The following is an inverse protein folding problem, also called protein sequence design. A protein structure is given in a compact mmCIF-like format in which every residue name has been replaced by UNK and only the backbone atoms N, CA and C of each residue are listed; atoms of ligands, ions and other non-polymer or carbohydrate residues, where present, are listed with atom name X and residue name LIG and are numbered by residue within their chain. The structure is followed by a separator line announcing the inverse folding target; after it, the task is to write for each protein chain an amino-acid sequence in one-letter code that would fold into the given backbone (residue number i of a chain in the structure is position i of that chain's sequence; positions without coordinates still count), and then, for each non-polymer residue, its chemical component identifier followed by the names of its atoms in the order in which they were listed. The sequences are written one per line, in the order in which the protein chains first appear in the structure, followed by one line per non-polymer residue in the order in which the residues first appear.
data_IF_389017827611
#
_entry.id   IF_389017827611
#
_cell.length_a   1.000
_cell.length_b   1.000
_cell.length_c   1.000
_cell.angle_alpha   90.00
_cell.angle_beta   90.00
_cell.angle_gamma   90.00
#
_symmetry.space_group_name_H-M   'P 1'
#
loop_
_entity.id
_entity.type
_entity.pdbx_description
1 polymer ?
#
# COMPACT_ATOMS: atom_id res chain seq x y z
N UNK A 1 -12.45 6.62 -2.07
CA UNK A 1 -13.93 6.65 -2.13
C UNK A 1 -13.27 5.30 -0.53
N UNK A 2 -12.96 4.47 -0.54
CA UNK A 2 -13.19 3.93 0.97
C UNK A 2 -13.26 4.35 2.06
N UNK A 3 -12.32 5.50 2.07
CA UNK A 3 -12.17 6.70 3.40
C UNK A 3 -14.29 7.18 3.37
N UNK A 4 -14.53 7.91 2.13
CA UNK A 4 -16.21 8.54 1.98
C UNK A 4 -16.91 7.41 2.78
N UNK A 5 -16.96 5.89 1.84
CA UNK A 5 -18.14 5.18 2.23
C UNK A 5 -17.60 4.54 3.87
N UNK A 6 -16.69 4.41 4.43
CA UNK A 6 -16.54 4.34 5.95
C UNK A 6 -17.26 5.35 6.96
N UNK A 7 -16.85 6.95 6.27
CA UNK A 7 -17.29 7.59 6.80
C UNK A 7 -18.71 8.01 6.99
N UNK A 8 -19.45 7.57 5.69
CA UNK A 8 -20.93 7.41 5.28
C UNK A 8 -21.53 6.39 6.15
N UNK A 9 -20.99 4.96 6.58
CA UNK A 9 -21.62 4.18 7.18
C UNK A 9 -20.71 3.67 8.05
N UNK A 10 -20.01 3.92 8.95
CA UNK A 10 -19.36 4.03 10.42
C UNK A 10 -19.64 4.69 11.06
N UNK A 11 -19.02 6.05 10.53
CA UNK A 11 -18.88 7.43 11.55
C UNK A 11 -19.98 8.38 11.52
N UNK A 12 -21.19 7.48 10.65
CA UNK A 12 -22.27 8.49 10.92
C UNK A 12 -22.13 9.99 10.11
N UNK A 13 -21.39 9.85 9.38
CA UNK A 13 -21.38 11.31 8.34
C UNK A 13 -22.09 11.43 6.83
N UNK A 14 -23.36 10.97 7.01
CA UNK A 14 -24.18 10.46 5.77
C UNK A 14 -23.72 11.15 4.24
N UNK A 15 -23.28 12.76 4.60
CA UNK A 15 -22.96 13.85 3.36
C UNK A 15 -21.45 13.54 3.45
N UNK A 16 -20.58 13.11 4.16
CA UNK A 16 -19.27 12.87 3.92
C UNK A 16 -18.58 12.93 2.17
N UNK A 17 -18.05 13.15 1.57
CA UNK A 17 -17.84 13.29 0.16
C UNK A 17 -16.21 14.17 -0.12
N UNK A 18 -15.76 13.94 -1.68
CA UNK A 18 -14.46 14.77 -1.97
C UNK A 18 -14.86 15.90 -2.87
N UNK A 19 -14.61 16.83 -2.29
CA UNK A 19 -14.29 17.94 -3.23
C UNK A 19 -13.91 17.68 -4.57
N UNK A 20 -13.48 16.81 -5.09
CA UNK A 20 -13.48 16.07 -6.61
C UNK A 20 -14.36 16.13 -6.92
N UNK A 21 -15.33 15.33 -6.62
CA UNK A 21 -16.66 14.92 -7.08
C UNK A 21 -17.88 16.01 -6.42
N UNK A 22 -18.17 16.23 -5.38
CA UNK A 22 -18.94 17.61 -4.88
C UNK A 22 -18.08 18.95 -4.37
N UNK A 23 -17.63 19.67 -5.17
CA UNK A 23 -16.91 21.20 -4.67
C UNK A 23 -18.61 21.96 -3.60
N UNK A 24 -19.37 21.37 -3.54
CA UNK A 24 -20.49 22.29 -2.44
C UNK A 24 -20.41 21.40 -1.52
N UNK A 25 -19.58 20.21 -1.34
CA UNK A 25 -20.33 19.31 0.17
C UNK A 25 -19.67 20.48 1.24
N UNK A 26 -20.45 19.85 2.57
CA UNK A 26 -20.08 20.52 3.86
C UNK A 26 -19.26 19.47 4.72
N UNK A 27 -19.11 18.81 3.95
CA UNK A 27 -18.48 17.79 4.79
C UNK A 27 -17.25 16.68 3.83
N UNK A 28 -16.55 17.48 3.86
CA UNK A 28 -15.49 17.47 3.01
C UNK A 28 -14.76 16.13 3.74
N UNK A 29 -14.53 15.00 3.18
CA UNK A 29 -13.59 13.64 4.26
C UNK A 29 -11.99 13.95 2.93
N UNK A 30 -12.07 13.97 1.99
CA UNK A 30 -11.16 14.33 1.17
C UNK A 30 -11.11 15.54 0.45
N UNK A 31 -10.05 15.94 0.03
CA UNK A 31 -9.38 17.23 -0.36
C UNK A 31 -8.44 17.47 -0.80
N UNK A 32 -8.15 18.82 -1.63
CA UNK A 32 -6.49 19.39 -1.49
C UNK A 32 -6.09 20.20 0.01
N UNK A 33 -5.35 19.22 0.39
CA UNK A 33 -4.84 20.08 1.37
C UNK A 33 -4.49 22.04 1.51
N UNK A 34 -4.41 22.93 2.28
CA UNK A 34 -4.38 23.80 2.70
C UNK A 34 -2.87 24.38 2.16
N UNK A 35 -2.13 23.46 2.66
CA UNK A 35 -0.56 23.80 2.37
C UNK A 35 -0.48 23.33 0.69
N UNK A 36 -0.96 22.45 0.20
CA UNK A 36 -0.94 22.33 -1.10
C UNK A 36 -1.53 23.12 -2.07
N UNK A 37 -2.68 23.64 -1.71
CA UNK A 37 -3.43 25.30 -2.21
C UNK A 37 -2.55 26.49 -2.29
N UNK A 38 -1.80 26.24 -1.28
CA UNK A 38 -0.78 27.68 -1.38
C UNK A 38 0.38 27.56 -2.61
N UNK A 39 0.37 26.47 -3.21
CA UNK A 39 1.53 26.29 -4.29
C UNK A 39 0.77 26.14 -5.52
N UNK A 40 -0.56 26.44 -5.85
CA UNK A 40 -1.16 26.56 -6.93
C UNK A 40 -0.99 27.26 -8.47
N UNK A 41 -0.32 27.90 -8.40
CA UNK A 41 0.25 29.17 -9.57
C UNK A 41 0.97 28.09 -10.41
N UNK A 42 1.91 27.01 -10.26
CA UNK A 42 2.38 25.97 -10.59
C UNK A 42 2.20 24.75 -11.19
N UNK A 43 1.21 24.91 -11.27
CA UNK A 43 0.74 23.11 -11.11
C UNK A 43 0.93 22.20 -10.08
N UNK A 44 1.77 22.39 -8.46
CA UNK A 44 1.88 21.61 -7.59
C UNK A 44 1.36 20.91 -6.37
N UNK A 45 0.06 21.24 -6.94
CA UNK A 45 -0.75 20.28 -5.79
C UNK A 45 -0.51 19.04 -5.76
N UNK A 46 0.13 18.19 -7.10
CA UNK A 46 0.08 16.95 -7.24
C UNK A 46 1.48 16.67 -6.86
N UNK A 47 1.37 15.52 -5.70
CA UNK A 47 2.13 14.28 -5.14
C UNK A 47 2.20 13.47 -6.02
N UNK A 48 3.85 13.53 -7.20
CA UNK A 48 4.22 12.68 -8.09
C UNK A 48 5.50 12.00 -7.48
N UNK A 49 5.55 10.51 -8.08
CA UNK A 49 7.06 10.06 -7.66
C UNK A 49 7.14 9.21 -6.70
N UNK A 50 8.44 8.89 -6.80
CA UNK A 50 8.70 7.86 -5.33
C UNK A 50 9.09 8.35 -4.06
N UNK A 51 7.87 8.49 -2.78
CA UNK A 51 8.19 9.32 -2.08
C UNK A 51 8.20 7.89 -0.61
N UNK A 52 8.79 8.22 0.22
CA UNK A 52 8.89 7.47 1.59
C UNK A 52 7.43 7.53 2.44
N UNK A 53 7.05 6.24 3.05
CA UNK A 53 6.27 6.27 3.77
C UNK A 53 6.46 5.59 5.03
N UNK A 54 6.10 5.94 6.05
CA UNK A 54 6.39 5.49 7.35
C UNK A 54 5.17 4.39 7.83
N UNK A 55 5.45 3.37 8.14
CA UNK A 55 4.70 2.17 7.95
C UNK A 55 4.26 2.18 9.78
N UNK A 56 2.82 1.63 10.10
CA UNK A 56 2.36 1.61 11.58
C UNK A 56 2.79 0.19 12.10
N UNK A 57 3.68 0.00 12.86
CA UNK A 57 3.91 -1.33 13.34
C UNK A 57 2.88 -2.21 13.65
N UNK A 58 2.91 -3.79 14.02
CA UNK A 58 1.53 -4.58 14.07
C UNK A 58 0.54 -4.50 13.16
N UNK A 59 0.72 -3.71 11.53
CA UNK A 59 -0.72 -3.92 10.85
C UNK A 59 0.15 -4.66 9.54
N UNK A 60 -1.31 -5.34 9.05
CA UNK A 60 -1.17 -6.09 7.96
C UNK A 60 0.06 -5.66 6.49
N UNK A 61 0.10 -4.38 6.64
CA UNK A 61 0.84 -3.38 5.78
C UNK A 61 2.13 -3.91 6.47
N UNK A 62 2.71 -3.58 7.68
CA UNK A 62 4.11 -3.28 8.11
C UNK A 62 4.81 -4.84 7.82
N UNK A 63 3.74 -6.07 8.58
CA UNK A 63 4.27 -7.49 7.86
C UNK A 63 3.89 -7.77 6.70
N UNK A 64 3.11 -7.33 5.42
CA UNK A 64 3.72 -7.47 4.41
C UNK A 64 4.91 -6.67 3.73
N UNK A 65 5.35 -5.81 4.10
CA UNK A 65 6.68 -5.17 3.84
C UNK A 65 7.45 -5.76 4.35
N UNK A 66 7.49 -6.74 5.69
CA UNK A 66 8.87 -7.14 5.88
C UNK A 66 9.01 -6.73 6.72
N UNK A 67 8.18 -6.17 7.93
CA UNK A 67 8.27 -5.60 9.24
C UNK A 67 9.40 -4.14 8.91
N UNK A 68 9.48 -3.64 7.90
CA UNK A 68 9.93 -2.08 8.02
C UNK A 68 9.67 -0.97 8.67
N UNK A 69 10.05 -0.16 8.96
CA UNK A 69 9.72 1.08 9.58
C UNK A 69 9.54 2.15 8.39
N UNK A 70 9.88 2.45 7.16
CA UNK A 70 9.66 2.80 6.18
C UNK A 70 9.58 2.15 4.85
N UNK A 71 9.00 2.61 3.78
CA UNK A 71 8.95 2.22 2.66
C UNK A 71 8.53 2.96 1.43
N UNK A 72 9.25 3.03 0.44
CA UNK A 72 9.34 4.13 -0.78
C UNK A 72 8.74 3.28 -2.02
N UNK A 73 7.20 4.40 -1.93
CA UNK A 73 6.63 4.36 -2.91
C UNK A 73 6.75 5.14 -3.53
N UNK A 74 5.58 4.76 -4.87
CA UNK A 74 5.31 5.72 -6.41
C UNK A 74 3.82 6.26 -6.32
N UNK A 75 3.96 7.55 -6.46
CA UNK A 75 2.54 8.15 -6.15
C UNK A 75 2.47 8.80 -7.65
N UNK A 76 0.73 9.28 -8.05
CA UNK A 76 0.48 10.26 -8.74
C UNK A 76 -1.49 10.61 -8.43
N UNK A 77 -1.37 11.51 -7.22
CA UNK A 77 -2.74 11.88 -6.81
C UNK A 77 -2.32 13.30 -6.33
N UNK A 78 -3.82 14.00 -6.35
CA UNK A 78 -3.98 15.38 -5.75
C UNK A 78 -4.90 15.84 -4.26
N UNK A 79 -5.61 14.85 -4.28
CA UNK A 79 -6.48 15.24 -2.90
C UNK A 79 -5.87 13.87 -2.07
N UNK A 80 -6.26 14.26 -0.69
CA UNK A 80 -5.69 13.52 0.13
C UNK A 80 -6.84 13.64 1.83
N UNK A 81 -7.08 12.53 2.16
CA UNK A 81 -7.93 12.51 3.34
C UNK A 81 -7.45 14.27 4.49
N UNK A 82 -8.19 14.46 4.56
CA UNK A 82 -8.43 15.94 5.31
C UNK A 82 -8.39 15.56 6.69
N UNK A 83 -7.18 16.14 7.44
CA UNK A 83 -6.56 15.49 8.92
C UNK A 83 -7.75 15.68 9.74
N UNK A 84 -8.53 16.68 9.93
CA UNK A 84 -9.86 16.73 10.55
C UNK A 84 -10.66 15.70 11.21
N UNK A 85 -10.61 14.73 10.01
CA UNK A 85 -11.39 13.40 9.82
C UNK A 85 -10.62 12.30 10.45
N UNK A 86 -9.48 12.65 10.54
CA UNK A 86 -8.84 11.13 10.88
C UNK A 86 -8.89 10.58 12.29
N UNK A 87 -8.88 11.19 13.42
CA UNK A 87 -9.26 11.29 14.66
C UNK A 87 -10.87 10.48 14.39
N UNK A 88 -11.62 11.03 14.29
CA UNK A 88 -13.41 10.09 13.90
C UNK A 88 -13.03 8.89 13.16
N UNK A 89 -12.22 8.80 12.14
CA UNK A 89 -12.06 7.43 11.39
C UNK A 89 -11.73 6.82 11.98
N UNK A 90 -10.02 6.75 12.65
CA UNK A 90 -9.90 6.26 13.56
C UNK A 90 -10.67 5.74 14.95
N UNK A 91 -11.27 6.35 15.36
CA UNK A 91 -11.90 5.78 16.78
C UNK A 91 -12.89 4.93 16.10
N UNK A 92 -12.98 4.84 14.95
CA UNK A 92 -14.26 3.90 14.60
C UNK A 92 -13.67 2.48 13.95
N UNK A 93 -12.43 2.57 13.90
CA UNK A 93 -11.42 1.24 13.85
C UNK A 93 -10.97 0.93 12.07
N UNK A 94 -11.03 2.09 11.62
CA UNK A 94 -10.22 2.25 10.63
C UNK A 94 -8.70 2.68 10.69
N UNK A 95 -7.58 1.94 10.34
CA UNK A 95 -6.28 2.11 10.97
C UNK A 95 -5.52 2.78 9.14
N UNK A 96 -4.89 3.83 9.56
CA UNK A 96 -3.94 4.23 8.82
C UNK A 96 -2.90 4.02 9.06
N UNK A 97 -2.05 2.42 8.14
CA UNK A 97 -1.39 1.73 8.19
C UNK A 97 -0.13 2.63 7.89
N UNK A 98 -0.30 3.58 6.85
CA UNK A 98 1.27 4.31 5.95
C UNK A 98 0.82 5.84 5.98
N UNK A 99 1.76 6.63 6.23
CA UNK A 99 1.63 8.14 6.48
C UNK A 99 2.84 8.70 6.05
N UNK A 100 2.90 9.95 5.30
CA UNK A 100 3.96 10.65 5.10
C UNK A 100 4.60 10.99 6.08
N UNK A 101 6.12 11.00 6.19
CA UNK A 101 7.02 11.45 7.37
C UNK A 101 6.50 12.61 8.30
N UNK A 102 6.37 13.73 7.14
CA UNK A 102 6.60 14.74 8.05
C UNK A 102 5.00 15.52 7.92
N UNK A 103 4.33 15.09 7.79
CA UNK A 103 2.80 16.03 7.10
C UNK A 103 1.82 15.04 7.55
N UNK A 104 0.50 14.97 7.74
CA UNK A 104 -0.58 14.32 8.42
C UNK A 104 -1.61 13.98 6.85
N UNK A 105 -0.60 12.99 6.37
CA UNK A 105 -0.89 12.46 5.09
C UNK A 105 -1.28 11.32 5.29
N UNK A 106 -2.08 10.76 4.88
CA UNK A 106 -2.51 9.08 5.07
C UNK A 106 -1.97 8.45 3.57
N UNK A 107 -1.36 7.33 3.54
CA UNK A 107 -0.92 6.99 2.48
C UNK A 107 -1.38 5.23 1.78
N UNK A 108 -1.59 4.95 2.91
CA UNK A 108 -2.32 3.42 3.19
C UNK A 108 -3.20 3.54 4.51
N UNK A 109 -4.47 2.50 4.33
CA UNK A 109 -5.58 2.69 5.18
C UNK A 109 -5.28 1.11 5.32
N UNK A 110 -6.50 0.08 6.36
CA UNK A 110 -6.63 -1.08 6.37
C UNK A 110 -7.78 -0.92 7.53
N UNK A 111 -8.10 -2.31 7.08
CA UNK A 111 -9.68 -2.51 8.14
C UNK A 111 -9.51 -4.03 8.92
N UNK A 112 -8.86 -3.92 10.25
CA UNK A 112 -8.55 -4.92 10.77
C UNK A 112 -9.53 -5.94 10.87
N UNK A 113 -10.87 -5.78 11.08
CA UNK A 113 -12.20 -7.25 10.98
C UNK A 113 -11.96 -7.68 10.02
N UNK A 114 -11.55 -7.25 8.34
CA UNK A 114 -11.54 -8.00 7.38
C UNK A 114 -10.74 -8.90 6.63
N UNK A 115 -10.77 -10.17 6.35
CA UNK A 115 -9.91 -11.07 5.65
C UNK A 115 -8.27 -10.02 4.87
N UNK A 116 -9.02 -9.20 4.48
CA UNK A 116 -7.56 -8.76 3.30
C UNK A 116 -8.43 -7.52 3.11
N UNK A 117 -8.52 -6.18 3.75
CA UNK A 117 -8.99 -4.83 3.16
C UNK A 117 -7.97 -3.97 3.69
N UNK A 118 -6.90 -3.50 1.85
CA UNK A 118 -6.38 -2.50 1.97
C UNK A 118 -6.45 -1.41 0.95
N UNK A 119 -6.25 0.10 1.29
CA UNK A 119 -6.47 0.61 0.42
C UNK A 119 -5.20 1.39 0.18
N UNK A 120 -4.90 2.22 -1.14
CA UNK A 120 -3.50 2.89 -1.35
C UNK A 120 -3.62 3.81 -2.08
N UNK A 121 -3.08 4.94 -1.67
CA UNK A 121 -2.82 6.04 -2.93
C UNK A 121 -1.67 5.76 -3.65
N UNK A 122 -0.94 5.07 -3.08
CA UNK A 122 0.31 4.47 -4.47
C UNK A 122 0.03 3.80 -5.68
N UNK A 123 0.49 3.57 -6.35
CA UNK A 123 0.58 2.47 -7.62
C UNK A 123 1.71 1.36 -7.41
N UNK A 124 1.11 0.34 -6.68
CA UNK A 124 1.65 -0.78 -6.61
C UNK A 124 2.04 -1.65 -7.63
N UNK A 125 1.36 -1.01 -8.88
CA UNK A 125 1.78 -1.98 -10.15
C UNK A 125 2.88 -1.32 -10.76
N UNK A 126 3.39 -0.02 -10.20
CA UNK A 126 4.58 0.69 -10.87
C UNK A 126 6.26 0.17 -10.35
N UNK A 127 5.73 -0.51 -9.25
CA UNK A 127 6.68 -0.90 -8.79
C UNK A 127 6.95 -2.74 -8.44
N UNK A 128 5.79 -3.49 -8.53
CA UNK A 128 6.17 -4.82 -8.80
C UNK A 128 6.65 -5.24 -9.87
N UNK A 129 7.62 -6.58 -9.81
CA UNK A 129 8.22 -7.19 -10.87
C UNK A 129 8.06 -8.67 -10.89
N UNK A 130 8.50 -9.27 -11.91
CA UNK A 130 8.22 -10.38 -11.70
C UNK A 130 8.98 -11.53 -11.10
N UNK A 131 9.87 -11.62 -10.56
CA UNK A 131 10.64 -11.80 -9.49
C UNK A 131 10.75 -11.04 -8.39
N UNK A 132 9.56 -10.31 -8.05
CA UNK A 132 9.91 -9.62 -6.63
C UNK A 132 8.16 -8.91 -6.62
N UNK A 133 7.30 -9.61 -6.56
CA UNK A 133 6.27 -9.35 -6.86
C UNK A 133 5.82 -8.11 -6.00
N UNK A 134 4.71 -7.05 -5.71
CA UNK A 134 4.44 -6.19 -4.70
C UNK A 134 4.02 -6.70 -3.58
N UNK A 135 4.12 -7.09 -2.49
CA UNK A 135 3.42 -7.51 -1.46
C UNK A 135 1.64 -7.01 -1.11
N UNK A 136 1.59 -5.94 -1.64
CA UNK A 136 -0.10 -5.32 -1.52
C UNK A 136 -0.61 -6.20 -2.80
N UNK A 137 -0.44 -6.84 -3.56
CA UNK A 137 -0.84 -7.84 -4.66
C UNK A 137 -1.38 -9.02 -4.44
N UNK A 138 0.15 -9.27 -3.90
CA UNK A 138 0.53 -11.09 -3.29
C UNK A 138 -0.51 -11.19 -1.90
N UNK A 139 -0.59 -10.42 -1.19
CA UNK A 139 -1.35 -10.18 -0.19
C UNK A 139 -2.79 -10.50 -0.38
N UNK A 140 -3.48 -9.72 -1.62
CA UNK A 140 -4.22 -10.03 -2.01
C UNK A 140 -4.85 -11.01 -2.68
N UNK A 141 -4.38 -11.71 -3.73
CA UNK A 141 -4.64 -12.94 -4.37
C UNK A 141 -4.62 -14.34 -3.19
N UNK A 142 -3.35 -14.12 -2.05
CA UNK A 142 -3.36 -14.98 -1.20
C UNK A 142 -4.48 -14.90 -0.44
N UNK A 143 -5.15 -13.99 0.34
CA UNK A 143 -6.31 -13.87 0.37
C UNK A 143 -7.75 -14.68 0.02
N UNK A 144 -7.90 -13.97 -1.08
CA UNK A 144 -8.88 -14.33 -2.42
C UNK A 144 -8.52 -16.25 -2.51
N UNK A 145 -7.33 -16.67 -2.70
CA UNK A 145 -7.44 -18.66 -2.82
C UNK A 145 -7.57 -18.89 -1.60
N UNK A 146 -7.47 -18.59 -0.22
CA UNK A 146 -7.87 -18.49 1.12
C UNK A 146 -9.11 -18.69 1.38
N UNK A 147 -9.77 -17.42 1.46
CA UNK A 147 -11.14 -17.49 1.16
C UNK A 147 -12.24 -18.59 0.18
N UNK A 148 -11.80 -18.76 -1.10
CA UNK A 148 -12.18 -19.82 -2.38
C UNK A 148 -11.87 -21.02 -1.88
N UNK A 149 -10.82 -21.50 -1.38
CA UNK A 149 -10.60 -22.79 -0.83
C UNK A 149 -10.30 -23.04 0.53
N UNK A 150 -10.78 -22.88 1.46
CA UNK A 150 -11.14 -23.21 3.14
C UNK A 150 -10.33 -23.92 3.48
N UNK A 151 -10.76 -25.26 3.00
CA UNK A 151 -10.43 -26.18 3.65
C UNK A 151 -9.18 -26.87 3.14
N UNK A 152 -8.39 -26.42 2.23
CA UNK A 152 -6.86 -26.18 1.72
C UNK A 152 -5.66 -25.28 2.37
N UNK A 153 -4.58 -26.16 3.08
CA UNK A 153 -3.45 -25.36 3.92
C UNK A 153 -3.11 -24.22 3.51
N UNK A 154 -3.35 -23.03 2.98
CA UNK A 154 -3.07 -22.18 1.79
C UNK A 154 -2.90 -20.94 3.31
N UNK A 155 -1.67 -20.48 2.77
CA UNK A 155 -1.04 -19.62 3.93
C UNK A 155 -1.96 -18.16 3.69
N UNK A 156 -2.19 -17.44 4.72
CA UNK A 156 -2.59 -16.09 4.92
C UNK A 156 -2.05 -15.48 3.83
N UNK A 157 -2.52 -14.13 3.68
CA UNK A 157 -1.87 -13.17 3.14
C UNK A 157 -0.37 -12.66 3.58
N UNK A 158 -0.04 -12.66 5.02
CA UNK A 158 0.89 -12.16 5.78
C UNK A 158 2.30 -13.38 5.42
N UNK A 159 1.48 -14.78 5.70
CA UNK A 159 2.13 -15.73 5.51
C UNK A 159 2.99 -16.14 3.99
N UNK A 160 1.88 -15.46 3.29
CA UNK A 160 2.56 -15.94 1.29
C UNK A 160 3.50 -15.03 1.29
N UNK A 161 3.04 -13.69 1.80
CA UNK A 161 4.60 -12.23 1.99
C UNK A 161 5.69 -12.94 2.40
N UNK A 162 5.73 -13.28 3.71
CA UNK A 162 6.93 -13.69 4.08
C UNK A 162 7.62 -14.79 3.49
N UNK A 163 6.63 -15.56 2.95
CA UNK A 163 7.13 -17.27 2.22
C UNK A 163 8.24 -16.47 0.91
N UNK A 164 7.61 -15.03 0.04
CA UNK A 164 8.46 -14.75 -1.09
C UNK A 164 9.62 -13.50 -0.56
N UNK A 165 9.34 -12.76 0.36
CA UNK A 165 10.09 -11.99 0.82
C UNK A 165 11.61 -13.14 1.19
N UNK A 166 11.44 -14.16 1.97
CA UNK A 166 12.44 -15.63 2.10
C UNK A 166 13.20 -15.67 0.63
N UNK A 167 12.21 -16.23 -0.49
CA UNK A 167 13.24 -16.53 -1.29
C UNK A 167 13.83 -15.32 -2.63
N UNK A 168 13.52 -14.19 -1.59
CA UNK A 168 14.07 -13.23 -3.22
C UNK A 168 14.94 -12.20 -2.05
N UNK A 169 15.67 -13.17 -0.93
CA UNK A 169 16.88 -12.68 0.10
C UNK A 169 18.26 -12.85 -1.38
N UNK A 170 19.04 -11.81 -1.05
CA UNK A 170 20.16 -12.17 -1.75
C UNK A 170 21.29 -13.52 -1.44
N UNK A 171 21.49 -14.25 -0.23
CA UNK A 171 21.65 -14.88 0.14
C UNK A 171 21.69 -16.38 -0.72
N UNK A 172 20.29 -16.73 -1.10
CA UNK A 172 19.53 -17.64 -1.97
C UNK A 172 20.31 -17.89 -3.06
N UNK A 173 20.01 -16.51 -4.02
CA UNK A 173 20.05 -16.83 -5.20
C UNK A 173 21.99 -16.79 -5.68
N UNK A 174 22.55 -16.66 -4.48
CA UNK A 174 24.63 -16.86 -4.95
C UNK A 174 24.34 -17.88 -5.53
N UNK A 175 23.85 -19.33 -4.98
CA UNK A 175 24.44 -20.89 -5.20
C UNK A 175 24.07 -20.97 -6.85
N UNK A 176 23.18 -20.69 -7.37
CA UNK A 176 22.27 -20.77 -8.81
C UNK A 176 23.20 -19.78 -9.81
N UNK A 177 23.25 -18.67 -9.23
CA UNK A 177 23.94 -17.43 -10.26
C UNK A 177 25.62 -18.25 -10.60
N UNK A 178 25.96 -18.91 -9.59
CA UNK A 178 27.66 -19.79 -9.87
C UNK A 178 27.39 -20.72 -11.02
N UNK A 179 25.93 -21.44 -10.57
CA UNK A 179 26.46 -22.99 -11.84
C UNK A 179 25.84 -22.62 -13.05
N UNK A 180 25.15 -21.44 -13.18
CA UNK A 180 25.41 -20.83 -14.22
C UNK A 180 25.75 -20.81 -15.42
N UNK A 181 27.08 -19.83 -14.70
CA UNK A 181 27.66 -19.20 -15.00
C UNK A 181 29.25 -20.02 -15.33
N UNK A 182 29.52 -21.21 -13.96
CA UNK A 182 30.39 -22.20 -14.81
C UNK A 182 29.73 -23.13 -15.90
N UNK A 183 28.59 -23.32 -16.38
CA UNK A 183 27.76 -24.20 -17.45
C UNK A 183 27.95 -23.54 -17.94
N UNK A 184 27.81 -21.90 -18.88
CA UNK A 184 28.46 -21.55 -20.08
C UNK A 184 30.00 -21.14 -20.04
N UNK A 185 30.88 -21.09 -19.23
CA UNK A 185 32.42 -20.94 -19.52
C UNK A 185 32.22 -22.85 -20.11
N UNK A 186 31.68 -23.92 -19.47
CA UNK A 186 32.21 -25.34 -20.19
C UNK A 186 31.63 -25.54 -21.40
N UNK A 187 30.28 -24.71 -22.20
CA UNK A 187 29.83 -25.05 -23.28
C UNK A 187 31.13 -23.87 -24.41
N UNK A 188 31.31 -22.88 -23.69
CA UNK A 188 32.37 -22.00 -24.81
C UNK A 188 33.73 -22.61 -25.04
N UNK A 189 34.21 -23.44 -23.89
CA UNK A 189 35.38 -24.29 -23.87
C UNK A 189 35.43 -25.34 -25.19
N UNK A 190 34.54 -25.87 -25.85
CA UNK A 190 34.13 -27.15 -26.65
C UNK A 190 33.38 -26.55 -28.29
N UNK A 191 33.87 -25.39 -28.40
CA UNK A 191 33.42 -24.90 -29.95
C UNK A 191 35.33 -24.60 -30.22
#
# INVERSE_FOLDING_TARGET
MAVIEFARHVCSLPHANSSELDPQSKTTVIDILPEQKKIEGLGGNMRLGGKDVILTENTITWRLFGQKSSVRMRFRHRFEVVPEFIEVLTRHGLVFSGKAPDHPIMQVLELPDHPYFLGTQAHPCLTSKPLRPQPLFLGLVAAARKFAYPAQDIPNAVSAAEIILKQTSPSDNAADGEKLCQTRKKIKARS
#
